data_IF_025283239255
#
_entry.id   IF_025283239255
#
_cell.length_a   1.000
_cell.length_b   1.000
_cell.length_c   1.000
_cell.angle_alpha   90.00
_cell.angle_beta   90.00
_cell.angle_gamma   90.00
#
_symmetry.space_group_name_H-M   'P 1'
#
loop_
_entity.id
_entity.type
_entity.pdbx_description
1 polymer ?
#
# COMPACT_ATOMS: atom_id res chain seq x y z
N UNK A 1 -10.27 4.93 -0.45
CA UNK A 1 -9.86 6.41 -0.30
C UNK A 1 -9.32 6.52 -2.11
N UNK A 2 -8.74 7.79 -2.96
CA UNK A 2 -8.56 7.80 -4.31
C UNK A 2 -6.66 7.29 -3.59
N UNK A 3 -6.22 7.41 -4.71
CA UNK A 3 -4.44 6.95 -4.57
C UNK A 3 -3.94 8.23 -3.88
N UNK A 4 -4.31 9.59 -4.52
CA UNK A 4 -3.44 10.23 -3.85
C UNK A 4 -3.89 10.57 -2.27
N UNK A 5 -4.58 10.34 -1.71
CA UNK A 5 -5.18 10.18 -0.35
C UNK A 5 -4.34 8.89 0.32
N UNK A 6 -4.38 7.96 -0.59
CA UNK A 6 -3.40 6.80 0.25
C UNK A 6 -2.30 6.55 0.04
N UNK A 7 -1.69 7.26 -0.96
CA UNK A 7 0.16 7.77 -0.83
C UNK A 7 0.12 9.07 0.34
N UNK A 8 -0.53 9.74 0.40
CA UNK A 8 -0.39 11.16 1.89
C UNK A 8 -0.63 9.91 2.96
N UNK A 9 -1.53 9.39 3.35
CA UNK A 9 -1.72 8.72 4.52
C UNK A 9 -0.69 7.59 4.67
N UNK A 10 0.31 7.07 3.53
CA UNK A 10 1.35 6.15 3.57
C UNK A 10 2.33 7.09 3.94
N UNK A 11 2.79 8.10 3.43
CA UNK A 11 4.00 9.34 3.99
C UNK A 11 3.91 9.49 5.25
N UNK A 12 2.41 10.03 5.87
CA UNK A 12 1.97 10.17 7.05
C UNK A 12 2.54 8.99 8.19
N UNK A 13 2.13 8.30 8.17
CA UNK A 13 2.52 6.41 8.47
C UNK A 13 3.95 6.20 8.41
N UNK A 14 4.38 6.52 7.53
CA UNK A 14 6.41 6.01 7.15
C UNK A 14 6.62 7.49 8.62
N UNK A 15 6.40 8.40 8.54
CA UNK A 15 7.20 9.77 10.03
C UNK A 15 6.87 8.90 11.00
N UNK A 16 5.39 8.27 11.21
CA UNK A 16 4.75 7.93 12.77
C UNK A 16 5.57 6.76 13.19
N UNK A 17 6.02 6.20 11.80
CA UNK A 17 6.55 4.16 12.36
C UNK A 17 8.09 4.72 12.59
N UNK A 18 8.55 6.04 11.71
CA UNK A 18 9.95 6.09 11.77
C UNK A 18 10.34 6.73 12.98
N UNK A 19 8.82 7.51 13.79
CA UNK A 19 9.29 8.20 15.05
C UNK A 19 9.30 7.33 16.46
N UNK A 20 8.41 5.86 16.16
CA UNK A 20 8.26 5.31 17.07
C UNK A 20 9.50 3.82 16.91
N UNK A 21 10.49 3.86 16.12
CA UNK A 21 11.49 2.75 15.50
C UNK A 21 10.32 1.81 14.89
N UNK A 22 9.38 1.59 14.72
CA UNK A 22 8.82 0.46 14.49
C UNK A 22 9.42 -0.36 13.16
N UNK A 23 9.89 -1.36 12.59
CA UNK A 23 9.64 -1.77 11.60
C UNK A 23 8.80 -2.31 10.75
N UNK A 24 7.87 -1.38 9.67
CA UNK A 24 6.84 -1.26 9.23
C UNK A 24 6.96 -1.75 7.69
N UNK A 25 6.16 -1.81 6.86
CA UNK A 25 6.12 -1.99 5.88
C UNK A 25 4.69 -1.30 5.17
N UNK A 26 4.74 -0.14 4.94
CA UNK A 26 3.24 0.26 4.17
C UNK A 26 3.21 0.36 2.50
N UNK A 27 2.50 -0.32 2.37
CA UNK A 27 2.03 -0.52 0.55
C UNK A 27 0.28 -0.22 0.55
N UNK A 28 0.73 0.99 -0.54
CA UNK A 28 -0.83 1.00 -0.89
C UNK A 28 -1.12 -0.14 -1.66
N UNK A 29 -2.60 -0.38 -1.89
CA UNK A 29 -3.23 -1.26 -2.69
C UNK A 29 -4.75 -0.94 -3.27
N UNK A 30 -5.36 -2.18 -3.87
CA UNK A 30 -6.66 -1.77 -4.05
C UNK A 30 -7.60 -1.83 -3.16
N UNK A 31 -8.61 -1.32 -2.85
CA UNK A 31 -9.62 -1.54 -1.31
C UNK A 31 -10.75 -2.68 -1.48
N UNK A 32 -10.80 -3.40 -2.61
CA UNK A 32 -11.44 -4.82 -2.85
C UNK A 32 -10.26 -5.99 -2.85
N UNK A 33 -10.60 -6.55 -1.89
CA UNK A 33 -9.90 -7.57 -1.48
C UNK A 33 -9.75 -8.34 -2.67
N UNK A 34 -10.39 -8.29 -3.81
CA UNK A 34 -10.69 -9.44 -5.01
C UNK A 34 -9.61 -8.74 -5.88
N UNK A 35 -9.01 -7.35 -5.50
CA UNK A 35 -8.16 -7.00 -7.01
C UNK A 35 -6.88 -6.83 -5.81
N UNK A 36 -6.59 -6.64 -4.74
CA UNK A 36 -6.06 -6.85 -3.76
C UNK A 36 -5.17 -8.07 -4.10
N UNK A 37 -5.49 -9.46 -4.10
CA UNK A 37 -5.33 -10.61 -4.38
C UNK A 37 -4.39 -10.76 -5.63
N UNK A 38 -5.15 -9.97 -7.18
CA UNK A 38 -4.70 -10.11 -8.16
C UNK A 38 -2.93 -8.95 -7.62
N UNK A 39 -3.16 -8.42 -7.21
CA UNK A 39 -2.13 -7.21 -7.03
C UNK A 39 -0.82 -8.13 -6.91
N UNK A 40 -1.20 -8.52 -5.39
CA UNK A 40 -0.35 -9.42 -4.75
C UNK A 40 0.19 -10.58 -4.67
N UNK A 41 -0.44 -11.16 -6.07
CA UNK A 41 0.28 -12.65 -7.02
C UNK A 41 1.20 -11.97 -7.86
N UNK A 42 1.10 -10.04 -8.67
CA UNK A 42 2.19 -9.46 -9.00
C UNK A 42 3.61 -8.95 -8.08
N UNK A 43 2.98 -8.83 -6.85
CA UNK A 43 3.72 -8.00 -5.84
C UNK A 43 5.32 -8.58 -5.74
N UNK A 44 6.45 -8.05 -5.85
CA UNK A 44 7.13 -8.59 -5.17
C UNK A 44 7.73 -7.26 -4.54
N UNK A 45 9.17 -7.71 -3.41
CA UNK A 45 9.69 -6.22 -2.56
C UNK A 45 10.63 -5.69 -3.76
N UNK A 46 11.01 -6.55 -4.70
CA UNK A 46 12.27 -5.46 -5.54
C UNK A 46 11.54 -4.66 -6.81
N UNK A 47 10.19 -5.13 -6.86
CA UNK A 47 9.35 -4.90 -7.68
C UNK A 47 8.53 -3.69 -7.65
N UNK A 48 8.37 -3.45 -6.11
CA UNK A 48 6.82 -2.56 -5.62
C UNK A 48 7.39 -1.60 -6.26
N UNK A 49 6.70 -0.62 -6.68
CA UNK A 49 5.84 1.00 -6.39
C UNK A 49 4.13 1.46 -6.41
N UNK A 50 4.82 2.22 -5.82
CA UNK A 50 3.01 2.62 -5.72
C UNK A 50 1.98 3.09 -6.49
N UNK A 51 2.48 3.66 -7.86
CA UNK A 51 1.26 3.69 -8.75
C UNK A 51 0.87 2.11 -9.70
N UNK A 52 1.89 1.01 -8.81
CA UNK A 52 1.61 -0.40 -9.48
C UNK A 52 -0.11 -0.89 -9.01
N UNK A 53 -0.64 0.12 -8.17
CA UNK A 53 -1.71 -0.72 -7.23
C UNK A 53 -3.46 -0.09 -8.22
N UNK A 54 -2.74 1.04 -8.98
CA UNK A 54 -3.69 1.37 -10.22
C UNK A 54 -3.81 0.88 -11.32
N UNK A 55 -3.27 -0.42 -12.04
CA UNK A 55 -3.30 -1.28 -13.20
C UNK A 55 -4.42 -2.16 -12.03
N UNK A 56 -4.90 -2.46 -11.11
CA UNK A 56 -5.46 -3.73 -10.78
C UNK A 56 -6.46 -3.05 -9.77
N UNK A 57 -7.07 -2.26 -9.54
CA UNK A 57 -7.95 -1.33 -8.66
C UNK A 57 -9.30 -1.37 -10.22
N UNK A 58 -10.49 -2.12 -9.51
CA UNK A 58 -11.90 -2.20 -10.27
C UNK A 58 -12.78 -0.85 -9.77
N UNK A 59 -12.54 -0.22 -8.90
CA UNK A 59 -13.48 0.70 -8.71
C UNK A 59 -12.71 2.22 -7.85
N UNK A 60 -11.04 2.22 -8.42
CA UNK A 60 -10.72 3.48 -8.28
C UNK A 60 -10.27 3.84 -7.08
N UNK A 61 -10.47 2.57 -5.59
CA UNK A 61 -10.33 3.07 -4.61
C UNK A 61 -9.27 1.97 -4.16
N UNK A 62 -8.64 2.67 -2.86
CA UNK A 62 -7.54 2.43 -2.40
C UNK A 62 -7.10 2.24 -1.16
N UNK A 63 -5.95 1.17 -0.32
CA UNK A 63 -6.08 1.87 1.35
C UNK A 63 -4.56 1.16 1.11
N UNK A 64 -4.04 1.69 2.46
CA UNK A 64 -2.55 1.16 2.75
C UNK A 64 -2.64 0.08 3.65
N UNK A 65 -2.15 -0.82 3.54
CA UNK A 65 -1.46 -2.09 4.11
C UNK A 65 -0.60 -2.19 4.89
N UNK A 66 -0.34 -2.15 6.24
CA UNK A 66 0.48 -2.29 7.18
C UNK A 66 0.60 -3.56 7.54
N UNK A 67 2.22 -3.65 6.96
CA UNK A 67 2.63 -4.98 7.60
C UNK A 67 4.10 -5.04 8.59
N UNK A 68 3.85 -5.63 9.73
CA UNK A 68 4.98 -5.47 10.82
C UNK A 68 6.05 -6.04 10.29
N UNK A 69 7.38 -5.84 10.25
CA UNK A 69 8.67 -6.76 9.97
C UNK A 69 9.24 -7.30 11.11
N UNK A 70 9.03 -8.73 11.56
CA UNK A 70 9.75 -9.39 12.75
C UNK A 70 11.09 -9.62 12.24
#
# INVERSE_FOLDING_TARGET
MTFDEALREKKEAEIEFAESKQAVRLIVVPELISDQEKFMDFYTEDNYKDDLCLLFSSNDQYTVLISFIR
#
